data_IF_940953452407
#
_entry.id   IF_940953452407
#
_cell.length_a   1.000
_cell.length_b   1.000
_cell.length_c   1.000
_cell.angle_alpha   90.00
_cell.angle_beta   90.00
_cell.angle_gamma   90.00
#
_symmetry.space_group_name_H-M   'P 1'
#
loop_
_entity.id
_entity.type
_entity.pdbx_description
1 polymer ?
#
# COMPACT_ATOMS: atom_id res chain seq x y z
N UNK A 1 6.39 3.88 13.06
CA UNK A 1 5.20 3.36 13.62
C UNK A 1 4.75 1.83 12.79
N UNK A 2 4.14 1.26 13.85
CA UNK A 2 3.46 -0.29 13.08
C UNK A 2 2.62 0.39 12.89
N UNK A 3 2.21 -0.65 11.86
CA UNK A 3 0.76 -0.71 10.92
C UNK A 3 -0.69 -0.93 11.93
N UNK A 4 -0.04 -1.78 13.09
CA UNK A 4 -1.62 -1.18 13.90
C UNK A 4 -1.33 0.08 14.84
N UNK A 5 -0.56 0.36 14.42
CA UNK A 5 -0.89 2.06 15.24
C UNK A 5 -1.12 3.06 14.41
N UNK A 6 -0.89 2.50 12.58
CA UNK A 6 -1.95 3.34 12.09
C UNK A 6 -3.33 3.21 11.39
N UNK A 7 -3.82 1.89 12.60
CA UNK A 7 -4.81 1.58 12.60
C UNK A 7 -5.54 1.84 13.70
N UNK A 8 -5.26 1.79 14.82
CA UNK A 8 -5.60 2.87 15.90
C UNK A 8 -5.79 4.31 15.92
N UNK A 9 -5.58 4.86 14.83
CA UNK A 9 -5.75 6.16 14.83
C UNK A 9 -7.19 6.07 13.84
N UNK A 10 -7.40 5.59 13.52
CA UNK A 10 -8.78 5.80 12.72
C UNK A 10 -10.10 5.30 13.36
N UNK A 11 -9.94 4.86 14.69
CA UNK A 11 -11.54 4.46 15.28
C UNK A 11 -12.00 5.97 15.44
N UNK A 12 -13.32 5.86 15.13
CA UNK A 12 -14.56 7.01 15.35
C UNK A 12 -15.46 6.34 15.82
N UNK A 13 -16.52 6.63 16.68
CA UNK A 13 -16.94 5.99 17.05
C UNK A 13 -18.58 6.65 16.54
N UNK A 14 -19.39 5.95 16.23
CA UNK A 14 -21.01 6.33 15.61
C UNK A 14 -21.25 7.36 14.40
N UNK A 15 -22.01 7.04 13.68
CA UNK A 15 -22.81 7.44 12.16
C UNK A 15 -23.16 8.48 12.42
N UNK A 16 -22.41 10.03 12.36
CA UNK A 16 -22.54 10.82 11.33
C UNK A 16 -21.84 11.57 10.24
N UNK A 17 -22.48 11.76 9.04
CA UNK A 17 -21.62 11.65 7.96
C UNK A 17 -20.50 12.54 7.68
N UNK A 18 -19.44 11.96 7.68
CA UNK A 18 -18.45 12.28 7.54
C UNK A 18 -17.43 13.82 7.40
N UNK A 19 -17.68 14.68 7.64
CA UNK A 19 -17.05 16.05 6.98
C UNK A 19 -15.71 15.80 7.17
N UNK A 20 -14.87 15.90 5.14
CA UNK A 20 -13.88 15.61 5.08
C UNK A 20 -12.38 16.55 5.39
N UNK A 21 -11.82 15.61 6.41
CA UNK A 21 -10.74 16.25 7.18
C UNK A 21 -9.74 16.87 6.01
N UNK A 22 -9.52 17.94 6.00
CA UNK A 22 -8.27 18.90 5.15
C UNK A 22 -6.97 18.35 5.78
N UNK A 23 -5.89 17.55 4.16
CA UNK A 23 -4.75 17.10 4.56
C UNK A 23 -3.67 18.46 5.43
N UNK A 24 -3.26 17.99 6.34
CA UNK A 24 -2.21 18.01 6.71
C UNK A 24 -0.76 17.92 5.61
N UNK A 25 -0.06 19.65 5.45
CA UNK A 25 0.70 19.53 4.63
C UNK A 25 2.01 19.41 5.66
N UNK A 26 2.68 18.25 5.80
CA UNK A 26 4.06 17.88 5.97
C UNK A 26 4.98 18.02 5.01
N UNK A 27 6.13 19.08 5.51
CA UNK A 27 7.72 19.12 4.34
C UNK A 27 8.26 18.44 4.42
N UNK A 28 8.91 18.00 3.30
CA UNK A 28 9.65 16.76 3.16
C UNK A 28 11.60 17.22 3.68
N UNK A 29 11.80 16.88 4.74
CA UNK A 29 13.21 16.54 4.71
C UNK A 29 14.01 15.31 5.02
N UNK A 30 15.09 15.49 3.87
CA UNK A 30 16.40 14.65 3.92
C UNK A 30 16.73 13.71 4.78
N UNK A 31 17.36 12.40 5.16
CA UNK A 31 18.18 11.88 5.58
C UNK A 31 18.33 10.11 5.27
N UNK A 32 19.39 10.23 4.70
CA UNK A 32 20.85 9.60 4.70
C UNK A 32 20.53 7.59 5.51
N UNK A 33 21.02 6.99 4.80
CA UNK A 33 21.40 5.77 4.88
C UNK A 33 22.09 5.25 5.59
N UNK A 34 21.45 4.78 7.26
CA UNK A 34 22.18 3.99 8.10
C UNK A 34 21.02 2.77 8.91
N UNK A 35 19.75 2.80 8.52
CA UNK A 35 19.53 1.62 9.33
C UNK A 35 19.18 0.24 9.73
N UNK A 36 20.26 -0.39 8.55
CA UNK A 36 20.23 -1.85 8.77
C UNK A 36 21.41 -2.18 9.82
N UNK A 37 22.42 -1.63 10.86
CA UNK A 37 22.81 -2.26 11.66
C UNK A 37 22.73 -1.69 13.15
N UNK A 38 21.29 -1.49 13.09
CA UNK A 38 21.28 -1.23 14.52
C UNK A 38 19.86 -2.63 14.86
N UNK A 39 19.59 -3.61 13.71
CA UNK A 39 18.91 -4.35 13.36
C UNK A 39 19.74 -5.76 14.34
N UNK A 40 20.72 -5.89 14.12
CA UNK A 40 21.79 -6.86 14.95
C UNK A 40 21.68 -6.38 16.29
N UNK A 41 21.81 -5.46 17.12
CA UNK A 41 22.12 -5.29 18.09
C UNK A 41 20.76 -5.30 19.11
N UNK A 42 19.76 -5.10 18.42
CA UNK A 42 18.02 -5.48 19.19
C UNK A 42 18.33 -6.99 19.66
N UNK A 43 18.32 -7.91 18.43
CA UNK A 43 18.49 -9.18 19.13
C UNK A 43 19.40 -9.87 20.86
N UNK A 44 20.82 -9.35 20.32
CA UNK A 44 21.50 -9.08 21.60
C UNK A 44 20.99 -8.88 23.40
N UNK A 45 20.10 -7.18 22.93
CA UNK A 45 19.61 -6.91 23.97
C UNK A 45 18.29 -8.04 24.74
N UNK A 46 17.76 -8.73 23.84
CA UNK A 46 16.70 -9.37 23.89
C UNK A 46 16.96 -10.49 24.63
N UNK A 47 18.24 -11.29 24.47
CA UNK A 47 18.78 -11.94 25.48
C UNK A 47 18.89 -11.74 26.73
N UNK A 48 19.49 -10.56 26.97
CA UNK A 48 20.23 -10.29 28.41
C UNK A 48 18.75 -10.57 29.33
N UNK A 49 17.68 -10.20 29.15
CA UNK A 49 16.12 -10.00 29.66
C UNK A 49 15.68 -11.23 30.56
N UNK A 50 16.02 -12.34 30.65
CA UNK A 50 15.56 -13.69 30.11
C UNK A 50 15.80 -14.45 31.37
N UNK A 51 15.96 -13.69 32.83
CA UNK A 51 15.90 -14.24 34.02
C UNK A 51 14.86 -13.79 34.99
N UNK A 52 13.52 -14.26 35.25
CA UNK A 52 12.83 -14.16 35.74
C UNK A 52 11.29 -13.87 35.71
N UNK A 53 11.03 -13.91 34.26
CA UNK A 53 9.47 -14.13 33.73
C UNK A 53 8.99 -15.38 32.95
N UNK A 54 9.69 -15.56 33.11
CA UNK A 54 9.49 -16.70 32.05
C UNK A 54 8.50 -18.17 32.02
N UNK A 55 7.64 -18.21 33.28
CA UNK A 55 6.91 -19.04 32.91
C UNK A 55 5.03 -18.79 32.14
N UNK A 56 4.84 -17.33 32.65
CA UNK A 56 3.30 -16.61 32.34
C UNK A 56 3.63 -16.47 30.77
N UNK A 57 4.69 -15.83 30.83
CA UNK A 57 5.29 -15.27 28.88
C UNK A 57 5.27 -16.12 27.73
N UNK A 58 5.16 -17.32 28.04
CA UNK A 58 4.79 -19.28 26.78
C UNK A 58 3.42 -19.51 27.17
N UNK A 59 2.57 -19.57 27.86
CA UNK A 59 1.28 -19.78 27.63
C UNK A 59 0.42 -18.95 27.08
N UNK A 60 0.66 -17.53 27.27
CA UNK A 60 0.08 -16.38 26.48
C UNK A 60 0.39 -16.44 24.74
N UNK A 61 1.42 -16.50 24.47
CA UNK A 61 1.80 -17.11 23.53
C UNK A 61 1.49 -18.10 22.58
N UNK A 62 1.17 -19.52 23.48
CA UNK A 62 0.96 -20.12 22.51
C UNK A 62 -0.84 -20.14 22.30
N UNK A 63 -1.43 -19.03 23.30
CA UNK A 63 -2.73 -18.70 23.00
C UNK A 63 -2.85 -17.76 21.78
N UNK A 64 -2.06 -16.91 21.61
CA UNK A 64 -2.10 -16.23 20.19
C UNK A 64 -2.10 -16.72 19.11
N UNK A 65 -0.72 -17.59 19.14
CA UNK A 65 -0.27 -18.61 17.78
C UNK A 65 -1.69 -19.86 17.43
N UNK A 66 -2.37 -20.07 19.09
CA UNK A 66 -3.87 -20.80 18.34
C UNK A 66 -5.02 -19.68 17.63
N UNK A 67 -5.14 -18.86 18.14
CA UNK A 67 -5.87 -17.99 17.49
C UNK A 67 -5.33 -17.41 16.08
N UNK A 68 -4.12 -17.05 16.01
CA UNK A 68 -3.77 -16.60 14.29
C UNK A 68 -4.44 -18.04 13.89
N UNK A 69 -3.91 -19.35 13.70
CA UNK A 69 -4.04 -20.62 13.38
C UNK A 69 -5.47 -20.59 12.59
N UNK A 70 -6.57 -20.31 13.59
CA UNK A 70 -8.05 -20.35 13.28
C UNK A 70 -8.44 -19.12 13.10
N UNK A 71 -8.07 -17.89 13.23
CA UNK A 71 -8.29 -17.05 12.06
C UNK A 71 -7.75 -17.08 10.76
N UNK A 72 -6.77 -17.48 10.40
CA UNK A 72 -6.44 -17.44 9.43
C UNK A 72 -6.88 -18.59 8.26
N UNK A 73 -7.59 -19.52 8.82
CA UNK A 73 -8.39 -20.83 8.59
C UNK A 73 -9.05 -20.13 7.35
N UNK A 74 -8.35 -21.11 6.08
CA UNK A 74 -9.30 -19.65 4.36
C UNK A 74 -8.69 -18.94 4.16
N UNK A 75 -7.90 -18.50 5.29
CA UNK A 75 -7.34 -17.27 4.48
C UNK A 75 -6.08 -17.08 3.37
N UNK A 76 -5.93 -16.61 2.60
CA UNK A 76 -5.00 -16.70 1.68
C UNK A 76 -3.21 -15.95 2.67
N UNK A 77 -3.12 -16.68 3.90
CA UNK A 77 -2.25 -15.97 4.44
C UNK A 77 -1.78 -16.80 5.62
N UNK A 78 -0.51 -17.43 5.78
CA UNK A 78 -0.33 -17.76 6.41
C UNK A 78 0.09 -17.28 8.35
N UNK A 79 -0.72 -17.32 9.44
CA UNK A 79 -0.17 -17.20 10.49
C UNK A 79 1.23 -16.50 11.35
N UNK A 80 2.45 -17.90 10.92
CA UNK A 80 3.72 -16.63 10.80
C UNK A 80 4.03 -15.95 10.01
N UNK A 81 3.34 -15.90 8.92
CA UNK A 81 3.31 -14.24 8.15
C UNK A 81 2.98 -13.18 8.81
N UNK A 82 1.45 -13.30 9.51
CA UNK A 82 0.86 -12.55 10.48
C UNK A 82 1.54 -12.38 11.77
N UNK A 83 2.11 -13.44 12.51
CA UNK A 83 3.12 -12.90 13.48
C UNK A 83 4.62 -12.13 13.71
N UNK A 84 5.20 -12.45 11.78
CA UNK A 84 5.86 -11.62 11.78
C UNK A 84 5.82 -10.05 11.13
N UNK A 85 4.42 -9.82 11.18
CA UNK A 85 4.27 -8.35 10.86
C UNK A 85 3.27 -7.29 11.67
N UNK A 86 3.29 -8.28 13.13
CA UNK A 86 3.26 -7.50 14.48
C UNK A 86 4.80 -7.57 15.34
N UNK A 87 4.71 -6.26 15.55
CA UNK A 87 5.66 -5.29 16.42
C UNK A 87 5.90 -6.60 17.49
N UNK A 88 6.77 -6.58 18.65
CA UNK A 88 6.65 -7.01 19.98
C UNK A 88 5.50 -5.91 20.76
N UNK A 89 5.03 -5.04 20.70
CA UNK A 89 4.67 -3.89 21.28
C UNK A 89 2.91 -4.52 20.64
N UNK A 90 2.84 -4.69 19.99
CA UNK A 90 1.46 -5.36 19.40
C UNK A 90 0.93 -6.40 19.77
N UNK A 91 2.35 -7.66 19.85
CA UNK A 91 2.01 -8.64 20.83
C UNK A 91 1.31 -8.72 22.23
N UNK A 92 2.10 -7.67 22.76
CA UNK A 92 2.11 -7.58 24.37
C UNK A 92 0.35 -6.23 24.72
N UNK A 93 0.24 -5.67 23.80
CA UNK A 93 -1.03 -5.12 23.82
C UNK A 93 -2.30 -6.13 23.03
N UNK A 94 -2.15 -6.89 22.71
CA UNK A 94 -3.21 -7.58 22.77
C UNK A 94 -3.20 -8.43 23.71
N UNK A 95 -1.99 -8.98 24.29
CA UNK A 95 -1.50 -9.73 25.46
C UNK A 95 -2.87 -9.10 27.04
N UNK A 96 -2.56 -7.82 26.78
CA UNK A 96 -2.93 -6.86 27.88
C UNK A 96 -4.41 -6.55 27.82
N UNK A 97 -4.47 -7.23 26.67
CA UNK A 97 -6.21 -6.56 25.77
C UNK A 97 -6.46 -5.43 25.14
N UNK A 98 -5.33 -4.45 25.37
CA UNK A 98 -5.47 -3.38 24.35
C UNK A 98 -5.68 -3.32 22.93
N UNK A 99 -5.24 -4.69 22.42
CA UNK A 99 -5.85 -4.95 21.31
C UNK A 99 -6.92 -6.02 21.25
N UNK A 100 -8.12 -6.08 20.97
CA UNK A 100 -8.98 -6.71 20.64
C UNK A 100 -8.71 -8.10 20.03
N UNK A 101 -9.23 -8.87 19.84
CA UNK A 101 -9.29 -9.67 18.30
C UNK A 101 -9.96 -9.40 17.37
N UNK A 102 -10.87 -8.63 17.53
CA UNK A 102 -11.64 -8.37 16.27
C UNK A 102 -10.99 -7.15 15.73
N UNK A 103 -9.87 -6.62 16.07
CA UNK A 103 -8.76 -5.28 15.87
C UNK A 103 -7.59 -6.46 15.16
N UNK A 104 -7.41 -7.56 15.56
CA UNK A 104 -6.34 -8.84 15.02
C UNK A 104 -7.45 -9.07 13.87
N UNK A 105 -7.84 -9.68 13.66
CA UNK A 105 -8.58 -10.18 12.67
C UNK A 105 -9.00 -8.90 11.51
N UNK A 106 -9.16 -7.66 11.88
CA UNK A 106 -9.46 -6.66 11.48
C UNK A 106 -7.89 -6.07 10.35
N UNK A 107 -6.73 -6.39 11.38
CA UNK A 107 -5.05 -5.79 10.59
C UNK A 107 -4.90 -7.74 9.60
N UNK A 108 -5.52 -8.86 9.95
CA UNK A 108 -4.65 -9.74 8.95
C UNK A 108 -5.36 -9.56 7.73
N UNK A 109 -6.70 -9.00 7.33
CA UNK A 109 -7.31 -8.71 6.39
C UNK A 109 -6.96 -7.78 5.78
N UNK A 110 -6.58 -6.44 6.23
CA UNK A 110 -5.60 -5.38 6.37
C UNK A 110 -4.28 -5.73 5.06
N UNK A 111 -3.77 -6.74 5.99
CA UNK A 111 -2.21 -7.57 5.87
C UNK A 111 -2.75 -8.37 4.11
N UNK A 112 -3.38 -8.97 3.91
CA UNK A 112 -3.73 -9.44 2.60
C UNK A 112 -4.33 -8.63 1.68
N UNK A 113 -5.18 -7.38 2.00
CA UNK A 113 -5.04 -6.69 1.05
C UNK A 113 -3.84 -5.41 0.47
N UNK A 114 -3.12 -4.95 1.47
CA UNK A 114 -1.73 -4.74 1.35
C UNK A 114 -1.23 -5.59 0.43
N UNK A 115 -0.92 -7.05 0.36
CA UNK A 115 -0.46 -8.22 -0.49
C UNK A 115 -0.37 -7.97 -1.97
N UNK A 116 -2.32 -7.58 -1.96
CA UNK A 116 -2.31 -7.75 -3.38
C UNK A 116 -2.38 -6.43 -4.09
N UNK A 117 -2.05 -5.08 -3.26
CA UNK A 117 -1.82 -4.15 -3.68
C UNK A 117 -0.58 -3.53 -4.29
N UNK A 118 -0.05 -4.73 -3.55
CA UNK A 118 1.82 -4.38 -3.69
C UNK A 118 1.79 -5.56 -4.88
N UNK A 119 1.14 -6.53 -5.24
CA UNK A 119 1.39 -7.21 -6.28
C UNK A 119 0.49 -6.15 -7.82
N UNK A 120 0.05 -5.47 -7.62
CA UNK A 120 -0.58 -4.95 -8.72
C UNK A 120 -2.23 -5.40 -8.98
N UNK A 121 -2.73 -6.21 -8.23
CA UNK A 121 -4.22 -6.79 -8.11
C UNK A 121 -4.92 -5.53 -7.41
N UNK A 122 -6.63 -5.89 -8.10
CA UNK A 122 -7.41 -4.98 -7.37
C UNK A 122 -8.28 -5.90 -6.76
N UNK A 123 -8.30 -5.27 -5.04
CA UNK A 123 -9.22 -5.49 -3.89
C UNK A 123 -10.38 -6.04 -4.47
N UNK A 124 -11.07 -6.98 -3.88
CA UNK A 124 -12.44 -6.93 -4.59
C UNK A 124 -13.50 -6.04 -4.32
N UNK A 125 -13.26 -5.04 -3.23
CA UNK A 125 -13.88 -3.69 -2.78
C UNK A 125 -14.25 -2.43 -3.38
N UNK A 126 -13.08 -2.89 -4.01
CA UNK A 126 -12.28 -1.47 -4.92
C UNK A 126 -12.97 -1.28 -6.15
N UNK A 127 -13.85 -1.23 -6.29
CA UNK A 127 -15.32 -1.13 -7.32
C UNK A 127 -15.37 0.15 -7.88
N UNK A 128 -15.01 1.77 -7.36
CA UNK A 128 -15.05 3.11 -8.50
C UNK A 128 -13.80 3.26 -8.92
N UNK A 129 -14.43 4.38 -10.00
CA UNK A 129 -13.44 4.67 -10.65
C UNK A 129 -12.84 6.07 -10.08
N UNK A 130 -11.69 6.30 -9.58
CA UNK A 130 -10.93 7.48 -9.35
C UNK A 130 -9.29 7.75 -10.10
N UNK A 131 -9.44 8.92 -10.08
CA UNK A 131 -8.77 9.91 -10.85
C UNK A 131 -7.64 9.83 -9.72
N UNK A 132 -6.04 9.45 -9.76
CA UNK A 132 -5.03 9.76 -8.66
C UNK A 132 -4.08 10.73 -9.38
N UNK A 133 -3.64 11.58 -8.98
CA UNK A 133 -2.86 12.86 -9.64
C UNK A 133 -1.27 12.02 -9.70
N UNK A 134 -1.03 11.82 -9.49
CA UNK A 134 0.71 10.98 -9.45
C UNK A 134 0.10 9.33 -10.47
N UNK A 135 -0.97 8.55 -10.27
CA UNK A 135 -0.95 7.30 -11.33
C UNK A 135 -1.89 7.72 -12.06
N UNK A 136 -2.67 8.37 -12.35
CA UNK A 136 -3.72 8.89 -13.36
C UNK A 136 -4.99 7.77 -12.69
N UNK A 137 -6.14 7.02 -13.88
CA UNK A 137 -7.07 6.75 -13.33
C UNK A 137 -6.70 5.42 -12.65
N UNK A 138 -7.60 4.54 -11.43
CA UNK A 138 -7.15 3.99 -10.88
C UNK A 138 -8.71 3.25 -9.79
N UNK A 139 -8.48 2.19 -9.24
CA UNK A 139 -9.59 1.74 -8.54
C UNK A 139 -9.97 2.38 -7.47
N UNK A 140 -10.56 2.16 -6.47
CA UNK A 140 -11.17 2.77 -4.98
C UNK A 140 -12.49 2.11 -4.38
N UNK A 141 -12.52 2.85 -3.43
CA UNK A 141 -13.85 2.11 -2.91
C UNK A 141 -14.93 3.15 -2.77
N UNK A 142 -14.54 4.16 -3.42
CA UNK A 142 -15.05 5.42 -3.84
C UNK A 142 -14.62 6.22 -4.93
N UNK A 143 -15.25 6.96 -5.82
CA UNK A 143 -15.23 7.94 -7.09
C UNK A 143 -14.66 8.97 -6.41
N UNK A 144 -14.09 9.77 -7.18
CA UNK A 144 -13.83 11.41 -7.16
C UNK A 144 -12.30 11.45 -7.21
N UNK A 145 -11.22 12.63 -7.07
CA UNK A 145 -10.08 13.01 -6.98
C UNK A 145 -9.25 12.74 -5.92
N UNK A 146 -8.29 11.98 -5.91
CA UNK A 146 -7.36 11.80 -5.13
C UNK A 146 -5.70 12.40 -4.83
N UNK A 147 -4.98 12.71 -4.57
CA UNK A 147 -3.48 13.26 -4.04
C UNK A 147 -2.98 11.95 -4.30
N UNK A 148 -3.01 11.05 -3.69
CA UNK A 148 -2.12 9.75 -3.39
C UNK A 148 -3.55 8.97 -3.90
N UNK A 149 -2.71 7.68 -4.00
CA UNK A 149 -3.57 5.90 -3.88
C UNK A 149 -2.72 5.15 -3.48
N UNK A 150 -3.47 3.84 -2.87
CA UNK A 150 -2.79 2.82 -2.35
C UNK A 150 -1.58 2.41 -3.32
N UNK A 151 -1.30 2.42 -4.96
CA UNK A 151 -0.45 2.27 -5.69
C UNK A 151 0.53 3.07 -5.72
N UNK A 152 0.41 4.26 -5.40
CA UNK A 152 1.55 5.14 -5.42
C UNK A 152 2.91 4.96 -5.42
N UNK A 153 3.23 3.42 -3.83
CA UNK A 153 4.54 2.83 -3.92
C UNK A 153 4.75 2.27 -5.01
N UNK A 154 3.66 1.32 -6.19
CA UNK A 154 3.33 0.85 -6.85
C UNK A 154 4.46 1.78 -7.91
N UNK A 155 4.04 2.28 -8.33
CA UNK A 155 4.53 3.94 -8.90
C UNK A 155 5.87 4.04 -9.01
N UNK A 156 6.64 4.12 -7.94
CA UNK A 156 8.16 4.87 -7.30
C UNK A 156 8.73 3.78 -7.74
N UNK A 157 8.38 2.21 -7.94
CA UNK A 157 8.94 1.13 -7.20
C UNK A 157 8.87 0.07 -9.50
N UNK A 158 8.20 0.92 -10.13
CA UNK A 158 7.97 0.73 -11.56
C UNK A 158 6.81 -0.45 -11.62
N UNK A 159 6.44 -1.33 -10.41
CA UNK A 159 5.22 -1.96 -10.27
C UNK A 159 4.09 -2.00 -11.17
N UNK A 160 3.23 -2.90 -11.16
CA UNK A 160 1.65 -2.96 -11.86
C UNK A 160 0.57 -1.98 -11.09
N UNK A 161 -0.16 -1.24 -11.94
CA UNK A 161 -1.33 -0.70 -11.17
C UNK A 161 -2.44 -1.08 -12.03
N UNK A 162 -3.23 -1.66 -11.32
CA UNK A 162 -4.52 -2.10 -12.16
C UNK A 162 -5.48 -0.77 -12.48
N UNK A 163 -5.82 -1.01 -13.91
CA UNK A 163 -6.37 0.29 -14.42
C UNK A 163 -7.83 -0.18 -14.49
N UNK A 164 -8.88 1.09 -14.06
CA UNK A 164 -10.52 1.04 -14.54
C UNK A 164 -10.90 1.08 -16.23
N UNK A 165 -9.83 1.49 -16.54
CA UNK A 165 -10.21 2.12 -17.99
C UNK A 165 -9.03 1.74 -18.99
N UNK A 166 -9.44 2.33 -20.78
CA UNK A 166 -8.63 2.48 -20.94
C UNK A 166 -7.45 3.98 -21.02
N UNK A 167 -6.28 3.82 -21.81
CA UNK A 167 -5.48 5.60 -21.38
C UNK A 167 -5.41 6.07 -22.82
N UNK A 168 -4.75 7.12 -23.06
CA UNK A 168 -4.98 7.47 -24.27
C UNK A 168 -2.98 7.48 -23.82
N UNK A 169 -2.38 7.05 -25.12
CA UNK A 169 -1.06 6.94 -24.82
C UNK A 169 -0.08 8.24 -24.92
N UNK A 170 -0.54 9.77 -25.33
CA UNK A 170 -0.13 11.26 -25.70
C UNK A 170 -0.63 11.34 -24.56
N UNK A 171 -1.24 10.96 -23.60
CA UNK A 171 -1.31 11.25 -21.91
C UNK A 171 -0.23 10.65 -21.06
N UNK A 172 0.63 9.71 -21.59
CA UNK A 172 1.50 8.96 -20.89
C UNK A 172 2.94 9.81 -21.10
N UNK A 173 3.61 9.99 -19.79
CA UNK A 173 5.00 9.72 -20.13
C UNK A 173 5.84 9.20 -20.29
N UNK A 174 5.13 8.01 -20.65
CA UNK A 174 5.90 6.85 -21.47
C UNK A 174 5.79 7.08 -22.79
N UNK A 175 5.41 7.96 -23.35
CA UNK A 175 5.08 7.74 -25.03
C UNK A 175 5.73 9.04 -25.36
N UNK A 176 6.96 8.28 -26.61
CA UNK A 176 8.10 8.96 -27.02
C UNK A 176 7.65 9.30 -28.50
N UNK A 177 7.09 10.67 -29.13
CA UNK A 177 6.86 10.46 -30.42
C UNK A 177 8.16 10.57 -31.23
N UNK A 178 7.89 10.22 -33.13
CA UNK A 178 9.06 9.88 -33.47
C UNK A 178 9.00 11.27 -34.47
N UNK A 179 9.61 11.72 -35.39
CA UNK A 179 9.70 12.42 -36.53
C UNK A 179 8.39 12.70 -36.72
N UNK A 180 6.95 11.85 -36.66
CA UNK A 180 5.38 12.57 -37.32
C UNK A 180 4.74 13.20 -35.79
N UNK A 181 3.59 14.17 -35.92
CA UNK A 181 3.68 14.74 -35.30
C UNK A 181 2.37 13.63 -34.52
N UNK A 182 2.19 13.07 -34.74
CA UNK A 182 0.87 12.14 -33.82
C UNK A 182 1.47 10.57 -33.56
N UNK A 183 2.67 10.21 -34.15
CA UNK A 183 2.85 8.85 -34.10
C UNK A 183 4.00 8.82 -32.80
N UNK A 184 4.49 7.89 -32.27
CA UNK A 184 5.35 7.19 -31.47
C UNK A 184 5.48 5.92 -30.95
N UNK A 185 5.99 5.64 -29.74
CA UNK A 185 6.49 4.10 -29.12
C UNK A 185 6.53 4.22 -27.63
N UNK A 186 6.26 3.47 -26.91
CA UNK A 186 6.23 3.34 -25.40
C UNK A 186 7.48 3.24 -25.08
N UNK A 187 8.38 3.96 -24.12
CA UNK A 187 9.51 3.75 -23.84
C UNK A 187 9.48 2.64 -22.46
N UNK A 188 8.46 2.29 -22.43
CA UNK A 188 8.12 0.85 -21.44
C UNK A 188 8.45 -0.76 -22.24
N UNK A 189 8.40 -0.53 -23.54
CA UNK A 189 8.09 -1.88 -24.20
C UNK A 189 6.99 -2.32 -24.77
N UNK A 190 6.04 -1.51 -23.75
CA UNK A 190 4.51 -1.91 -24.33
C UNK A 190 4.09 -2.34 -26.02
N UNK A 191 3.23 -3.38 -26.41
CA UNK A 191 3.35 -3.39 -27.53
C UNK A 191 2.74 -2.65 -28.80
N UNK A 192 3.19 -2.50 -29.87
CA UNK A 192 2.76 -0.98 -30.53
C UNK A 192 2.59 -1.83 -31.87
N UNK A 193 1.70 -1.31 -32.39
CA UNK A 193 1.55 -1.94 -33.86
C UNK A 193 2.34 -1.31 -35.17
N UNK A 194 2.49 -2.03 -36.23
CA UNK A 194 3.85 -2.09 -36.94
C UNK A 194 3.90 -0.97 -37.48
N UNK A 195 3.27 0.31 -37.65
CA UNK A 195 3.42 1.29 -37.65
C UNK A 195 3.57 2.70 -36.25
N UNK A 196 3.54 2.22 -35.30
CA UNK A 196 3.79 3.03 -34.01
C UNK A 196 2.97 2.75 -33.43
N UNK A 197 2.41 3.75 -32.33
CA UNK A 197 1.59 4.21 -31.38
C UNK A 197 0.49 5.56 -31.64
N UNK A 198 -0.07 5.53 -31.87
CA UNK A 198 -1.21 7.15 -32.00
C UNK A 198 -0.95 7.39 -30.82
N UNK A 199 -0.56 8.92 -30.65
CA UNK A 199 -0.96 9.76 -29.56
C UNK A 199 -2.54 9.60 -28.84
N UNK A 200 -3.57 9.43 -29.74
CA UNK A 200 -4.95 9.20 -29.19
C UNK A 200 -5.61 7.52 -29.12
N UNK A 201 -4.31 6.58 -29.50
CA UNK A 201 -4.70 5.55 -29.28
C UNK A 201 -5.05 5.14 -27.58
N UNK A 202 -6.37 4.66 -27.32
CA UNK A 202 -7.22 4.14 -26.35
C UNK A 202 -6.80 2.64 -25.77
N UNK A 203 -5.97 2.25 -24.65
CA UNK A 203 -5.68 1.23 -24.42
C UNK A 203 -4.98 1.13 -22.79
N UNK A 204 -5.49 -0.44 -22.64
CA UNK A 204 -4.89 -0.68 -21.61
C UNK A 204 -3.76 -1.38 -21.20
N UNK A 205 -3.40 -0.32 -20.19
CA UNK A 205 -1.67 0.14 -19.98
C UNK A 205 -1.67 0.19 -18.58
N UNK A 206 -1.14 -1.10 -18.26
CA UNK A 206 -0.18 -1.23 -16.26
C UNK A 206 0.62 -0.23 -15.90
N UNK A 207 1.08 0.16 -16.80
CA UNK A 207 2.79 0.77 -17.02
C UNK A 207 2.60 2.55 -17.36
N UNK A 208 1.10 2.93 -17.64
CA UNK A 208 0.44 4.02 -17.82
C UNK A 208 0.90 5.10 -16.66
N UNK A 209 1.67 6.51 -16.54
CA UNK A 209 1.68 7.59 -16.11
C UNK A 209 1.52 8.63 -16.54
N UNK A 210 0.36 9.33 -15.23
CA UNK A 210 -0.02 10.87 -16.30
C UNK A 210 1.28 11.93 -17.05
N UNK A 211 1.29 12.61 -17.56
CA UNK A 211 2.26 13.59 -17.78
C UNK A 211 1.67 14.38 -16.77
N UNK A 212 2.94 15.32 -16.18
CA UNK A 212 2.62 15.98 -14.66
C UNK A 212 2.15 17.45 -15.75
N UNK A 213 1.21 18.10 -14.58
CA UNK A 213 0.63 19.09 -15.36
C UNK A 213 1.22 19.87 -14.93
N UNK A 214 1.95 20.89 -15.82
CA UNK A 214 2.94 21.92 -15.20
C UNK A 214 1.46 22.82 -14.88
N UNK A 215 1.99 23.37 -13.59
CA UNK A 215 1.25 24.35 -12.73
C UNK A 215 1.98 25.91 -13.43
N UNK A 216 1.21 27.11 -13.16
CA UNK A 216 1.65 28.06 -13.77
C UNK A 216 2.45 28.71 -13.21
N UNK A 217 3.17 28.29 -12.05
CA UNK A 217 3.33 28.70 -11.11
C UNK A 217 5.31 28.67 -10.46
N UNK A 218 5.41 27.99 -12.00
CA UNK A 218 6.99 27.59 -12.08
C UNK A 218 7.83 28.35 -13.43
N UNK A 219 6.90 29.74 -13.46
CA UNK A 219 7.83 30.12 -13.95
C UNK A 219 8.56 31.35 -13.58
#
# INVERSE_FOLDING_TARGET
>A
MSYLEQLKSHKHPDQQVPEVPKPIIGTIGTASTSHFEKKQSYLELLNAHQVNGSLMTSAKTGTLKKLLVEICQGLPINPTEVLKALTPQDVDDWRNGDVSDSTLITFIHSLIQHRDIVKGKRPNHYTHHAICRQCGPIWLWFAGDVQGCPWCWNRASNRPIPRPCSVQCGNCISFERSNHLHIGHCTKGEPAAIAGLWDTDQRYCEKYLPVPIRTKGDQ
#
